data_IF_904830882185
#
_entry.id   IF_904830882185
#
_cell.length_a   1.000
_cell.length_b   1.000
_cell.length_c   1.000
_cell.angle_alpha   90.00
_cell.angle_beta   90.00
_cell.angle_gamma   90.00
#
_symmetry.space_group_name_H-M   'P 1'
#
loop_
_entity.id
_entity.type
_entity.pdbx_description
1 polymer ?
#
# COMPACT_ATOMS: atom_id res chain seq x y z
N UNK A 1 50.03 44.37 25.82
CA UNK A 1 48.74 44.58 25.35
C UNK A 1 47.78 43.91 25.20
N UNK A 2 47.89 43.56 26.07
CA UNK A 2 46.28 43.77 27.11
C UNK A 2 45.10 44.56 26.10
N UNK A 3 44.08 43.73 26.19
CA UNK A 3 42.96 43.50 26.52
C UNK A 3 41.98 42.27 26.31
N UNK A 4 41.68 41.84 27.69
CA UNK A 4 40.57 40.82 27.50
C UNK A 4 39.55 41.71 28.31
N UNK A 5 38.24 40.48 28.14
CA UNK A 5 36.71 40.92 28.87
C UNK A 5 35.62 40.52 27.35
N UNK A 6 34.76 39.91 27.69
CA UNK A 6 33.69 39.46 28.52
C UNK A 6 32.61 38.68 28.11
N UNK A 7 33.13 37.83 29.17
CA UNK A 7 31.75 36.58 29.59
C UNK A 7 30.09 37.73 30.59
N UNK A 8 29.04 36.45 30.00
CA UNK A 8 28.32 36.66 31.09
C UNK A 8 26.62 37.19 30.54
N UNK A 9 25.73 36.49 30.24
CA UNK A 9 24.17 36.33 30.10
C UNK A 9 23.84 35.35 29.54
N UNK A 10 23.87 34.12 30.29
CA UNK A 10 22.86 33.69 31.35
C UNK A 10 21.64 34.37 31.32
N UNK A 11 20.63 33.40 29.97
CA UNK A 11 18.82 33.47 29.80
C UNK A 11 18.34 32.20 30.40
N UNK A 12 18.40 31.46 31.15
CA UNK A 12 17.73 30.69 31.83
C UNK A 12 16.35 31.07 31.54
N UNK A 13 15.38 30.70 30.35
CA UNK A 13 14.35 31.41 30.89
C UNK A 13 13.08 29.84 30.58
N UNK A 14 12.65 29.70 31.91
CA UNK A 14 11.77 28.38 32.27
C UNK A 14 10.21 28.72 32.48
N UNK A 15 9.50 28.55 31.76
CA UNK A 15 8.50 28.33 31.17
C UNK A 15 7.13 29.16 31.32
N UNK A 16 5.90 28.57 31.00
CA UNK A 16 4.81 28.26 31.11
C UNK A 16 4.38 27.32 30.10
N UNK A 17 4.26 25.82 31.22
CA UNK A 17 2.83 24.69 30.59
C UNK A 17 1.44 25.28 30.01
N UNK A 18 1.65 24.62 28.73
CA UNK A 18 -0.22 24.52 28.75
C UNK A 18 -0.50 23.67 28.18
N UNK A 19 -0.99 22.75 29.38
CA UNK A 19 -1.97 21.57 29.22
C UNK A 19 -3.28 21.93 29.01
N UNK A 20 -3.80 21.74 27.94
CA UNK A 20 -5.46 21.17 27.73
C UNK A 20 -5.58 20.99 26.64
N UNK A 21 -6.68 19.87 26.64
CA UNK A 21 -7.66 19.49 27.19
C UNK A 21 -8.30 18.56 26.10
N UNK A 22 -8.33 16.86 26.73
CA UNK A 22 -9.52 16.09 26.61
C UNK A 22 -9.51 15.71 25.10
N UNK A 23 -9.79 14.79 24.02
CA UNK A 23 -10.16 13.63 24.11
C UNK A 23 -11.51 13.66 23.00
N UNK A 24 -11.93 13.07 22.48
CA UNK A 24 -11.63 12.16 21.40
C UNK A 24 -12.98 12.25 20.38
N UNK A 25 -12.91 11.87 18.45
CA UNK A 25 -14.05 11.53 18.02
C UNK A 25 -13.99 10.14 17.90
N UNK A 26 -14.21 9.19 18.12
CA UNK A 26 -15.04 8.43 17.59
C UNK A 26 -16.05 8.50 17.18
N UNK A 27 -16.71 8.57 15.72
CA UNK A 27 -18.11 7.49 15.29
C UNK A 27 -17.48 6.69 13.79
N UNK A 28 -17.93 5.90 14.16
CA UNK A 28 -18.44 4.52 13.32
C UNK A 28 -19.01 5.51 11.89
N UNK A 29 -19.26 5.32 10.39
CA UNK A 29 -20.50 4.75 9.82
C UNK A 29 -20.47 3.54 9.19
N UNK A 30 -20.38 2.34 9.69
CA UNK A 30 -20.89 1.10 8.84
C UNK A 30 -21.66 1.30 7.73
N UNK A 31 -21.31 -0.04 6.79
CA UNK A 31 -22.39 -1.05 5.94
C UNK A 31 -22.44 -0.23 4.69
N UNK A 32 -22.94 -1.09 4.01
CA UNK A 32 -22.77 -1.37 3.10
C UNK A 32 -23.49 -1.09 1.64
N UNK A 33 -23.49 -0.94 0.48
CA UNK A 33 -24.20 -0.77 -0.70
C UNK A 33 -23.90 -2.38 -1.90
N UNK A 34 -24.29 -2.96 -1.38
CA UNK A 34 -25.16 -4.75 -2.05
C UNK A 34 -25.12 -3.85 -3.64
N UNK A 35 -24.95 -4.65 -4.88
CA UNK A 35 -24.94 -5.18 -5.98
C UNK A 35 -25.40 -4.61 -6.80
N UNK A 36 -25.29 -4.69 -8.20
CA UNK A 36 -25.42 -4.83 -9.67
C UNK A 36 -24.83 -5.50 -10.49
N UNK A 37 -24.77 -6.94 -10.00
CA UNK A 37 -24.44 -7.78 -11.59
C UNK A 37 -25.61 -7.92 -12.50
N UNK A 38 -25.77 -7.76 -13.70
CA UNK A 38 -26.53 -7.91 -14.84
C UNK A 38 -26.33 -7.92 -16.13
N UNK A 39 -25.66 -9.30 -16.20
CA UNK A 39 -25.67 -9.74 -17.71
C UNK A 39 -26.30 -11.07 -17.76
N UNK A 40 -27.94 -10.63 -18.40
CA UNK A 40 -28.61 -11.62 -18.65
C UNK A 40 -27.93 -12.21 -19.80
N UNK A 41 -27.48 -13.56 -20.08
CA UNK A 41 -27.42 -14.53 -21.33
C UNK A 41 -29.10 -14.69 -21.75
N UNK A 42 -28.88 -14.20 -22.60
CA UNK A 42 -30.18 -14.36 -24.24
C UNK A 42 -29.54 -15.50 -24.37
N UNK A 43 -30.50 -16.51 -24.02
CA UNK A 43 -30.40 -18.29 -24.83
C UNK A 43 -30.99 -17.88 -26.41
N UNK A 44 -30.04 -19.31 -26.82
CA UNK A 44 -30.64 -19.89 -28.06
C UNK A 44 -32.06 -20.19 -28.18
N UNK A 45 -32.45 -20.12 -29.07
CA UNK A 45 -33.92 -20.05 -29.64
C UNK A 45 -33.96 -21.20 -30.51
N UNK A 46 -33.84 -22.86 -30.25
CA UNK A 46 -33.75 -23.78 -30.62
C UNK A 46 -34.52 -24.38 -31.74
N UNK A 47 -34.23 -24.96 -32.82
CA UNK A 47 -35.01 -25.68 -33.98
C UNK A 47 -34.39 -27.42 -33.86
N UNK A 48 -34.99 -28.56 -33.58
CA UNK A 48 -34.54 -29.57 -32.93
C UNK A 48 -34.52 -30.17 -34.25
N UNK A 49 -33.38 -31.05 -34.64
CA UNK A 49 -33.48 -32.39 -34.91
C UNK A 49 -31.70 -33.05 -34.25
N UNK A 50 -32.05 -34.60 -33.69
CA UNK A 50 -31.14 -34.72 -33.60
C UNK A 50 -30.06 -34.66 -31.97
N UNK A 51 -31.25 -35.85 -30.78
CA UNK A 51 -30.14 -36.67 -29.96
C UNK A 51 -29.27 -36.54 -29.53
N UNK A 52 -28.50 -35.99 -28.50
CA UNK A 52 -27.96 -36.73 -27.32
C UNK A 52 -26.96 -35.53 -26.19
N UNK A 53 -28.04 -36.12 -25.18
CA UNK A 53 -27.46 -35.88 -23.40
C UNK A 53 -27.95 -34.26 -23.27
N UNK A 54 -28.62 -33.99 -22.34
CA UNK A 54 -28.63 -32.93 -21.84
C UNK A 54 -27.42 -33.09 -20.69
N UNK A 55 -26.41 -32.16 -20.96
CA UNK A 55 -26.33 -31.53 -19.50
C UNK A 55 -26.72 -30.10 -19.88
N UNK A 56 -27.07 -29.78 -18.50
CA UNK A 56 -27.17 -27.95 -18.12
C UNK A 56 -25.76 -27.19 -18.55
N UNK A 57 -26.19 -25.94 -18.70
CA UNK A 57 -25.12 -24.74 -19.01
C UNK A 57 -24.86 -24.55 -17.48
N UNK A 58 -23.96 -25.33 -16.60
CA UNK A 58 -23.67 -24.79 -15.47
C UNK A 58 -23.21 -23.47 -15.46
N UNK A 59 -23.64 -22.14 -15.61
CA UNK A 59 -22.79 -21.05 -15.21
C UNK A 59 -22.04 -20.82 -14.10
N UNK A 60 -21.22 -20.36 -14.38
CA UNK A 60 -19.84 -19.45 -13.23
C UNK A 60 -19.18 -20.46 -12.71
N UNK A 61 -17.77 -20.63 -13.33
CA UNK A 61 -16.41 -20.41 -12.77
C UNK A 61 -16.18 -19.14 -12.03
N UNK A 62 -17.06 -19.28 -10.64
CA UNK A 62 -16.57 -18.19 -10.08
C UNK A 62 -15.46 -18.42 -9.59
N UNK A 63 -14.65 -18.29 -10.24
CA UNK A 63 -12.63 -18.26 -9.44
C UNK A 63 -12.96 -17.46 -8.37
N UNK A 64 -13.23 -18.33 -6.92
CA UNK A 64 -13.06 -18.33 -5.82
C UNK A 64 -11.22 -17.99 -6.01
N UNK A 65 -11.36 -16.83 -6.02
CA UNK A 65 -9.42 -16.48 -5.52
C UNK A 65 -9.42 -16.84 -4.07
N UNK A 66 -8.71 -17.85 -3.90
CA UNK A 66 -8.19 -18.20 -2.82
C UNK A 66 -7.48 -17.34 -2.32
N UNK A 67 -7.34 -16.78 -1.39
CA UNK A 67 -6.61 -15.73 -0.79
C UNK A 67 -5.28 -15.83 -1.23
N UNK A 68 -4.02 -16.19 -1.98
CA UNK A 68 -2.91 -15.98 -1.71
C UNK A 68 -2.38 -16.31 -0.64
N UNK A 69 -1.66 -17.46 -0.76
CA UNK A 69 -1.00 -17.93 0.76
C UNK A 69 0.09 -17.05 1.13
N UNK A 70 0.32 -16.00 0.40
CA UNK A 70 1.11 -14.65 0.69
C UNK A 70 0.25 -13.51 1.09
N UNK A 71 -0.67 -13.20 2.19
CA UNK A 71 -1.23 -12.47 2.07
C UNK A 71 -0.70 -11.34 2.58
N UNK A 72 0.05 -11.17 3.25
CA UNK A 72 0.96 -9.72 3.67
C UNK A 72 1.53 -8.91 2.50
N UNK A 73 2.30 -10.00 1.42
CA UNK A 73 3.02 -9.50 0.08
C UNK A 73 1.92 -9.29 -0.86
N UNK A 74 0.66 -9.96 -1.12
CA UNK A 74 -0.48 -9.27 -1.72
C UNK A 74 -1.09 -8.16 -1.22
N UNK A 75 -1.39 -8.16 0.05
CA UNK A 75 -2.18 -6.69 0.58
C UNK A 75 -0.66 -5.54 -0.04
N UNK A 76 0.58 -5.11 0.32
CA UNK A 76 1.51 -4.53 -0.43
C UNK A 76 1.66 -4.19 -1.69
N UNK A 77 1.28 -4.98 -2.54
CA UNK A 77 1.03 -5.33 -3.51
C UNK A 77 0.15 -4.27 -4.23
N UNK A 78 -0.97 -4.52 -3.56
CA UNK A 78 -2.56 -3.74 -3.77
C UNK A 78 -2.22 -2.19 -3.69
N UNK A 79 -1.82 -1.81 -2.31
CA UNK A 79 -1.13 -0.79 -1.63
C UNK A 79 -0.90 0.26 -2.47
N UNK A 80 0.49 -0.62 -2.90
CA UNK A 80 1.33 -0.10 -4.00
C UNK A 80 0.82 0.27 -5.62
N UNK A 81 0.01 -0.43 -5.97
CA UNK A 81 -1.31 0.31 -7.04
C UNK A 81 -1.96 0.78 -6.66
N UNK A 82 -2.61 1.29 -5.87
CA UNK A 82 -3.98 2.11 -5.22
C UNK A 82 -2.66 3.63 -4.94
N UNK A 83 -1.75 3.62 -4.70
CA UNK A 83 -0.81 4.77 -5.45
C UNK A 83 -0.36 5.56 -6.13
N UNK A 84 -0.44 6.80 -6.28
CA UNK A 84 0.34 6.83 -7.52
C UNK A 84 1.79 7.20 -7.29
N UNK A 85 2.21 6.70 -8.35
CA UNK A 85 3.64 6.86 -8.98
C UNK A 85 4.33 8.23 -8.71
N UNK A 86 3.67 9.18 -8.04
CA UNK A 86 4.09 10.31 -7.90
C UNK A 86 4.33 10.64 -6.08
N UNK A 87 3.25 9.67 -5.35
CA UNK A 87 2.87 9.43 -4.08
C UNK A 87 4.15 8.79 -3.35
N UNK A 88 5.28 10.02 -2.92
CA UNK A 88 6.73 10.01 -2.25
C UNK A 88 6.61 10.59 -0.87
N UNK A 89 5.51 10.27 -0.23
CA UNK A 89 5.76 10.11 1.51
C UNK A 89 6.43 9.34 1.97
N UNK A 90 6.99 9.43 2.60
CA UNK A 90 7.86 8.26 3.42
C UNK A 90 7.66 7.51 4.43
N UNK A 91 6.48 8.43 4.76
CA UNK A 91 5.94 7.30 6.05
C UNK A 91 5.10 6.46 4.94
N UNK A 92 4.12 6.46 4.42
CA UNK A 92 3.14 5.88 3.45
C UNK A 92 4.02 4.56 2.94
N UNK A 93 4.96 5.30 1.87
CA UNK A 93 6.01 4.51 1.10
C UNK A 93 6.92 2.79 2.33
N UNK A 94 7.23 3.71 3.77
CA UNK A 94 7.81 2.78 4.67
C UNK A 94 6.47 1.71 5.09
N UNK A 95 5.61 2.20 5.13
CA UNK A 95 4.02 1.27 5.70
C UNK A 95 4.20 0.17 4.55
N UNK A 96 4.05 0.12 3.50
CA UNK A 96 4.04 -0.26 2.03
C UNK A 96 5.09 -1.52 2.16
N UNK A 97 6.27 -0.72 2.00
CA UNK A 97 7.17 -1.49 2.71
C UNK A 97 7.59 -2.23 3.63
N UNK A 98 7.51 -2.36 4.44
CA UNK A 98 6.94 -3.20 6.36
C UNK A 98 6.12 -4.40 5.76
N UNK A 99 5.05 -4.16 5.63
CA UNK A 99 4.02 -5.34 4.59
C UNK A 99 4.62 -6.02 4.21
N UNK A 100 5.22 -5.61 2.39
CA UNK A 100 5.67 -6.32 1.74
C UNK A 100 7.22 -7.05 2.28
N UNK A 101 7.66 -6.75 3.61
CA UNK A 101 8.71 -7.41 3.89
C UNK A 101 8.40 -8.60 4.91
N UNK A 102 7.45 -8.42 5.28
CA UNK A 102 6.42 -9.11 5.91
C UNK A 102 5.49 -10.73 5.40
N UNK A 103 6.34 -10.34 3.58
CA UNK A 103 5.89 -11.38 2.46
C UNK A 103 6.61 -12.85 2.90
N UNK A 104 5.89 -14.37 2.53
CA UNK A 104 6.68 -15.29 2.67
C UNK A 104 7.69 -15.57 1.42
N UNK A 105 7.70 -14.72 0.49
CA UNK A 105 8.05 -14.64 -0.72
C UNK A 105 9.35 -14.14 -0.44
N UNK A 106 11.00 -14.59 -0.57
CA UNK A 106 11.76 -13.81 -0.34
C UNK A 106 12.15 -12.48 -1.26
N UNK A 107 11.92 -12.72 -2.40
CA UNK A 107 12.00 -11.27 -3.24
C UNK A 107 11.05 -10.23 -3.47
N UNK A 108 9.65 -10.42 -2.87
CA UNK A 108 8.66 -9.08 -2.29
C UNK A 108 9.53 -8.84 -1.24
N UNK A 109 10.04 -9.96 -0.03
CA UNK A 109 10.41 -9.32 1.33
C UNK A 109 11.76 -8.34 1.33
N UNK A 110 12.57 -9.00 0.13
CA UNK A 110 13.65 -7.99 -0.11
C UNK A 110 13.76 -6.61 -0.35
N UNK A 111 13.18 -6.51 -1.49
CA UNK A 111 11.92 -5.28 -2.38
C UNK A 111 11.46 -4.11 -1.16
N UNK A 112 10.61 -5.32 -0.58
CA UNK A 112 9.76 -4.48 0.75
C UNK A 112 10.45 -4.10 1.79
N UNK A 113 12.02 -4.55 1.73
CA UNK A 113 13.03 -3.74 2.79
C UNK A 113 13.64 -2.94 1.93
N UNK A 114 14.00 -2.68 0.93
CA UNK A 114 14.96 -2.05 0.05
C UNK A 114 14.02 -0.67 -0.07
N UNK A 115 12.84 -0.49 0.05
CA UNK A 115 11.20 0.51 0.08
C UNK A 115 11.27 1.39 1.66
N UNK A 116 11.81 0.65 2.29
CA UNK A 116 11.94 0.65 3.59
C UNK A 116 13.05 1.21 4.25
N UNK A 117 14.74 1.26 3.76
CA UNK A 117 15.47 1.77 3.54
C UNK A 117 15.29 2.88 2.61
N UNK A 118 15.44 3.02 1.37
CA UNK A 118 14.67 4.42 0.43
C UNK A 118 14.17 5.16 1.42
N UNK A 119 12.94 4.54 2.17
CA UNK A 119 11.70 5.84 3.05
C UNK A 119 12.64 6.53 3.85
N UNK A 120 13.03 5.58 4.58
CA UNK A 120 14.26 6.28 6.05
C UNK A 120 15.18 6.76 5.42
N UNK A 121 16.01 7.28 4.17
CA UNK A 121 17.39 7.79 3.89
C UNK A 121 16.87 8.83 3.26
N UNK A 122 15.47 8.64 2.44
CA UNK A 122 14.88 9.99 1.57
C UNK A 122 14.54 11.10 2.88
N UNK A 123 13.94 10.66 4.90
CA UNK A 123 14.02 11.63 5.22
C UNK A 123 15.19 12.25 5.82
N UNK A 124 16.49 12.23 5.50
CA UNK A 124 17.65 13.14 5.79
C UNK A 124 17.86 13.41 4.63
N UNK A 125 17.59 13.51 3.57
CA UNK A 125 18.25 13.93 2.22
C UNK A 125 17.79 14.80 1.76
N UNK A 126 17.86 15.52 0.25
CA UNK A 126 17.49 16.64 -0.36
C UNK A 126 15.86 16.15 -0.89
N UNK A 127 15.18 17.03 -0.82
CA UNK A 127 13.71 16.51 -1.49
C UNK A 127 13.90 15.25 -2.65
N UNK A 128 14.48 16.15 -4.06
CA UNK A 128 14.89 15.60 -5.03
C UNK A 128 15.49 14.14 -4.80
N UNK A 129 16.85 14.18 -4.31
CA UNK A 129 17.50 13.00 -4.34
C UNK A 129 16.45 11.66 -3.24
N UNK A 130 15.62 12.20 -1.99
CA UNK A 130 14.96 11.51 -1.65
C UNK A 130 13.59 11.08 -2.41
N UNK A 131 13.20 11.44 -2.91
CA UNK A 131 12.02 11.38 -4.01
C UNK A 131 12.82 10.24 -5.22
N UNK A 132 13.54 10.51 -5.61
CA UNK A 132 14.39 9.15 -6.56
C UNK A 132 14.50 8.23 -5.89
N UNK A 133 15.26 8.31 -4.69
CA UNK A 133 15.79 7.03 -3.79
C UNK A 133 14.37 6.23 -3.72
N UNK A 134 13.23 6.95 -3.07
CA UNK A 134 12.01 5.86 -3.01
C UNK A 134 11.26 5.73 -4.25
N UNK A 135 10.91 6.37 -6.00
CA UNK A 135 10.88 6.15 -7.11
C UNK A 135 11.69 5.12 -7.13
N UNK A 136 12.53 5.23 -6.97
CA UNK A 136 13.13 3.91 -7.86
C UNK A 136 13.03 1.98 -7.10
N UNK A 137 12.60 2.49 -5.62
CA UNK A 137 12.24 1.44 -4.53
C UNK A 137 11.01 1.03 -5.37
N UNK A 138 10.20 1.93 -5.50
CA UNK A 138 8.64 1.50 -5.44
C UNK A 138 8.62 0.56 -6.99
N UNK A 139 9.44 1.13 -8.20
CA UNK A 139 9.79 0.08 -8.97
C UNK A 139 10.15 -0.83 -9.12
N UNK A 140 11.03 -1.24 -8.19
CA UNK A 140 12.12 -2.79 -7.78
C UNK A 140 10.79 -3.60 -7.62
N UNK A 141 10.23 -2.50 -6.32
CA UNK A 141 9.26 -3.78 -5.64
C UNK A 141 7.79 -3.94 -6.64
N UNK A 142 7.59 -3.38 -7.36
CA UNK A 142 6.07 -3.12 -8.58
C UNK A 142 6.83 -4.32 -9.84
N UNK A 143 7.75 -4.21 -10.00
CA UNK A 143 8.12 -5.52 -11.11
C UNK A 143 7.84 -6.72 -10.05
N UNK A 144 8.38 -6.67 -9.16
CA UNK A 144 8.61 -7.70 -7.81
C UNK A 144 7.01 -8.07 -7.80
N UNK A 145 6.01 -7.30 -7.60
CA UNK A 145 4.36 -7.63 -7.22
C UNK A 145 4.21 -8.23 -8.41
N UNK A 146 4.67 -8.00 -9.71
CA UNK A 146 3.74 -7.92 -10.98
C UNK A 146 4.39 -9.75 -11.52
N UNK A 147 5.46 -10.08 -10.91
CA UNK A 147 6.53 -11.57 -11.03
C UNK A 147 5.39 -12.59 -10.04
N UNK A 148 5.00 -11.63 -9.17
CA UNK A 148 4.85 -12.66 -8.01
C UNK A 148 2.78 -12.94 -8.20
N UNK A 149 2.38 -12.11 -8.75
CA UNK A 149 1.02 -12.23 -8.31
C UNK A 149 0.30 -11.62 -9.98
N UNK A 150 0.89 -11.15 -10.96
CA UNK A 150 0.74 -10.84 -12.06
C UNK A 150 0.53 -9.20 -12.47
N UNK A 151 0.68 -8.56 -13.35
CA UNK A 151 0.32 -7.09 -14.15
C UNK A 151 -1.26 -7.02 -13.32
N UNK A 152 -1.32 -5.65 -13.08
CA UNK A 152 -2.20 -5.30 -12.62
C UNK A 152 -3.77 -4.78 -13.68
#
# INVERSE_FOLDING_TARGET
>A
MSHPYRSSADHSGFSPSRRSRRRPVWLWITAPVVLAVLVIGVGALTRGEQSQATPTPTVGESTSQTPPADTEGWQACQDLREISAAELDHDVNREIGQQAQASTDTTLAARGKDLVDAARAAADQEPIEGNLTISAAQVDLREACDRAFGPA
#
